data_IF_624478143717
#
_entry.id   IF_624478143717
#
_cell.length_a   1.000
_cell.length_b   1.000
_cell.length_c   1.000
_cell.angle_alpha   90.00
_cell.angle_beta   90.00
_cell.angle_gamma   90.00
#
_symmetry.space_group_name_H-M   'P 1'
#
loop_
_entity.id
_entity.type
_entity.pdbx_description
1 polymer ?
#
# COMPACT_ATOMS: atom_id res chain seq x y z
N UNK A 1 13.58 -23.42 -7.79
CA UNK A 1 12.77 -24.84 -7.49
C UNK A 1 11.65 -24.78 -7.70
N UNK A 2 10.28 -25.39 -9.17
CA UNK A 2 8.80 -25.19 -8.82
C UNK A 2 7.89 -26.27 -7.92
N UNK A 3 7.34 -25.47 -7.42
CA UNK A 3 6.54 -26.64 -6.23
C UNK A 3 5.02 -26.08 -6.08
N UNK A 4 3.78 -26.83 -5.85
CA UNK A 4 2.45 -26.59 -5.66
C UNK A 4 1.98 -25.80 -4.23
N UNK A 5 1.45 -24.49 -4.67
CA UNK A 5 0.87 -23.96 -3.87
C UNK A 5 -0.70 -24.10 -3.80
N UNK A 6 -1.16 -23.66 -3.10
CA UNK A 6 -3.01 -23.35 -2.78
C UNK A 6 -3.53 -22.68 -4.36
N UNK A 7 -3.07 -21.65 -5.20
CA UNK A 7 -3.15 -21.18 -6.51
C UNK A 7 -2.34 -22.09 -7.28
N UNK A 8 -1.68 -23.07 -7.44
CA UNK A 8 -1.63 -23.87 -8.44
C UNK A 8 0.06 -23.77 -8.21
N UNK A 9 0.70 -24.25 -9.58
CA UNK A 9 2.38 -23.92 -9.44
C UNK A 9 2.84 -22.46 -9.69
N UNK A 10 4.44 -22.60 -8.48
CA UNK A 10 4.33 -21.42 -8.44
C UNK A 10 6.39 -22.07 -8.34
N UNK A 11 7.56 -20.76 -8.33
CA UNK A 11 8.32 -20.85 -7.94
C UNK A 11 8.49 -19.82 -7.11
N UNK A 12 9.54 -20.26 -5.97
CA UNK A 12 10.22 -19.11 -4.77
C UNK A 12 10.86 -17.86 -5.84
N UNK A 13 10.02 -16.91 -5.38
CA UNK A 13 10.89 -15.50 -5.67
C UNK A 13 11.79 -14.82 -5.06
N UNK A 14 12.65 -13.95 -5.36
CA UNK A 14 13.24 -13.24 -4.78
C UNK A 14 12.94 -11.90 -3.94
N UNK A 15 13.11 -12.38 -2.43
CA UNK A 15 12.66 -11.05 -1.37
C UNK A 15 13.14 -9.68 -1.64
N UNK A 16 12.78 -8.93 -2.13
CA UNK A 16 13.34 -7.07 -2.21
C UNK A 16 12.21 -6.90 -2.09
N UNK A 17 12.01 -5.90 -0.88
CA UNK A 17 11.16 -4.78 -0.46
C UNK A 17 10.33 -5.11 0.95
N UNK A 18 9.69 -4.25 1.81
CA UNK A 18 8.96 -4.22 2.87
C UNK A 18 9.02 -5.23 3.70
N UNK A 19 8.63 -6.68 2.78
CA UNK A 19 8.20 -7.73 3.62
C UNK A 19 9.12 -8.64 3.51
N UNK A 20 9.50 -8.82 4.79
CA UNK A 20 10.86 -10.08 5.38
C UNK A 20 10.33 -11.67 4.79
N UNK A 21 9.05 -11.85 4.26
CA UNK A 21 8.44 -12.95 3.53
C UNK A 21 8.92 -13.04 2.43
N UNK A 22 9.02 -14.68 2.05
CA UNK A 22 9.21 -15.15 0.82
C UNK A 22 7.90 -14.88 -0.27
N UNK A 23 7.58 -14.59 -1.40
CA UNK A 23 7.06 -14.76 -2.12
C UNK A 23 7.23 -15.55 -3.18
N UNK A 24 6.11 -16.00 -3.50
CA UNK A 24 5.92 -17.05 -4.80
C UNK A 24 5.07 -16.48 -5.83
N UNK A 25 5.72 -16.96 -7.10
CA UNK A 25 5.26 -16.28 -8.44
C UNK A 25 4.95 -17.29 -8.90
N UNK A 26 3.68 -17.30 -8.95
CA UNK A 26 2.55 -18.20 -9.80
C UNK A 26 3.11 -18.52 -11.19
N UNK A 27 2.62 -19.49 -11.89
CA UNK A 27 2.53 -19.87 -12.88
C UNK A 27 2.28 -19.08 -14.39
N UNK A 28 1.12 -18.30 -13.69
CA UNK A 28 0.21 -16.86 -14.51
C UNK A 28 0.76 -15.56 -14.80
N UNK A 29 2.67 -15.68 -13.80
CA UNK A 29 3.45 -14.27 -13.40
C UNK A 29 2.69 -13.51 -12.26
N UNK A 30 1.60 -13.58 -11.49
CA UNK A 30 0.66 -13.29 -9.81
C UNK A 30 2.16 -13.59 -9.38
N UNK A 31 2.06 -12.62 -8.47
CA UNK A 31 2.88 -13.20 -6.74
C UNK A 31 1.62 -13.46 -5.87
N UNK A 32 1.97 -14.06 -4.91
CA UNK A 32 1.27 -14.39 -3.94
C UNK A 32 2.25 -14.99 -2.49
N UNK A 33 1.88 -14.40 -1.26
CA UNK A 33 2.41 -15.03 -0.08
C UNK A 33 1.49 -15.56 0.68
N UNK A 34 1.83 -16.23 2.04
CA UNK A 34 0.78 -16.63 3.24
C UNK A 34 1.86 -17.04 4.13
N UNK A 35 3.07 -16.09 4.57
CA UNK A 35 4.11 -16.11 5.80
C UNK A 35 2.83 -16.80 7.00
N UNK A 36 2.78 -18.62 6.95
CA UNK A 36 2.61 -18.98 8.25
C UNK A 36 0.93 -18.66 9.30
N UNK A 37 1.19 -17.71 9.35
CA UNK A 37 -0.35 -16.76 10.28
C UNK A 37 -1.09 -16.28 9.95
N UNK A 38 -0.56 -16.31 8.35
CA UNK A 38 -1.76 -15.41 7.11
C UNK A 38 -1.73 -16.44 6.42
N UNK A 39 -3.31 -16.52 5.63
CA UNK A 39 -3.53 -16.68 4.33
C UNK A 39 -2.85 -16.71 3.13
N UNK A 40 -2.90 -17.80 2.31
CA UNK A 40 -2.20 -17.38 1.08
C UNK A 40 -2.83 -17.07 0.03
N UNK A 41 -2.35 -15.73 -0.58
CA UNK A 41 -3.16 -15.01 -1.04
C UNK A 41 -2.11 -13.81 -1.99
N UNK A 42 -2.77 -14.05 -3.58
CA UNK A 42 -1.71 -12.80 -4.38
C UNK A 42 -2.02 -11.56 -4.02
N UNK A 43 -0.91 -10.97 -3.99
CA UNK A 43 -0.33 -10.03 -3.56
C UNK A 43 -0.07 -8.92 -4.55
N UNK A 44 0.61 -9.02 -5.69
CA UNK A 44 0.83 -8.07 -7.00
C UNK A 44 -0.12 -9.04 -8.14
N UNK A 45 -0.26 -8.19 -9.37
CA UNK A 45 -0.86 -8.49 -10.76
C UNK A 45 0.26 -9.68 -11.36
N UNK A 46 1.43 -8.70 -10.99
CA UNK A 46 2.66 -8.99 -11.94
C UNK A 46 3.95 -8.77 -11.14
N UNK A 47 5.15 -9.32 -11.34
CA UNK A 47 6.82 -8.29 -11.03
C UNK A 47 6.71 -7.42 -11.31
N UNK A 48 6.29 -6.76 -12.39
CA UNK A 48 6.42 -5.19 -13.42
C UNK A 48 5.55 -4.38 -12.55
N UNK A 49 4.30 -4.70 -12.09
CA UNK A 49 3.40 -3.93 -11.58
C UNK A 49 4.05 -3.22 -9.73
N UNK A 50 5.02 -4.17 -9.26
CA UNK A 50 5.44 -4.18 -8.17
C UNK A 50 6.58 -3.04 -8.46
N UNK A 51 7.72 -3.28 -9.24
CA UNK A 51 8.67 -2.91 -9.57
C UNK A 51 8.18 -0.92 -10.13
N UNK A 52 6.90 -0.82 -10.48
CA UNK A 52 6.50 0.09 -10.91
C UNK A 52 6.10 1.18 -9.53
N UNK A 53 5.18 -0.31 -8.76
CA UNK A 53 4.78 0.84 -6.84
C UNK A 53 5.83 1.40 -6.63
N UNK A 54 7.17 0.24 -6.27
CA UNK A 54 8.07 0.81 -5.52
C UNK A 54 8.98 2.66 -5.80
N UNK A 55 9.20 1.88 -7.99
CA UNK A 55 9.36 3.14 -8.36
C UNK A 55 8.55 4.54 -8.02
N UNK A 56 7.44 4.37 -8.17
CA UNK A 56 6.73 5.06 -7.20
C UNK A 56 6.86 5.83 -6.35
N UNK A 57 6.19 5.23 -5.15
CA UNK A 57 7.20 5.31 -3.94
C UNK A 57 8.28 5.78 -3.74
N UNK A 58 9.49 5.71 -4.24
CA UNK A 58 10.81 6.08 -3.96
C UNK A 58 10.68 7.80 -5.29
N UNK A 59 9.79 7.97 -5.68
CA UNK A 59 9.38 9.31 -6.40
C UNK A 59 8.85 10.01 -5.42
N UNK A 60 7.87 9.70 -4.40
CA UNK A 60 7.25 10.71 -3.43
C UNK A 60 7.74 10.53 -2.57
N UNK A 61 8.64 9.51 -1.73
CA UNK A 61 9.32 9.02 -0.12
C UNK A 61 9.44 10.48 0.13
N UNK A 62 10.32 11.11 -0.75
CA UNK A 62 10.78 13.08 0.12
C UNK A 62 9.72 13.73 0.06
N UNK A 63 8.50 13.52 -0.31
CA UNK A 63 7.24 14.75 0.17
C UNK A 63 7.03 14.46 1.44
N UNK A 64 6.07 15.77 1.80
CA UNK A 64 5.30 15.63 2.60
C UNK A 64 4.30 14.40 2.95
N UNK A 65 3.98 14.16 4.41
CA UNK A 65 3.07 12.86 3.86
C UNK A 65 2.10 12.70 5.05
N UNK A 66 0.96 11.90 5.59
CA UNK A 66 0.35 11.21 6.56
C UNK A 66 -0.03 10.01 6.21
N UNK A 67 0.46 9.16 7.06
CA UNK A 67 -0.53 7.96 7.31
C UNK A 67 -1.63 7.44 7.71
N UNK A 68 -2.18 6.86 7.60
CA UNK A 68 -3.91 6.23 8.19
C UNK A 68 -3.69 4.63 7.83
N UNK A 69 -4.42 4.09 8.88
CA UNK A 69 -4.87 2.74 8.99
C UNK A 69 -5.81 2.41 9.01
N UNK A 70 -6.57 1.95 7.86
CA UNK A 70 -7.89 1.40 7.49
C UNK A 70 -8.05 -0.35 7.60
N UNK A 71 -9.39 -0.55 8.50
CA UNK A 71 -9.72 -1.72 8.24
C UNK A 71 -11.08 -2.73 7.32
N UNK A 72 -10.84 -3.32 6.62
CA UNK A 72 -11.98 -3.75 6.15
C UNK A 72 -12.28 -5.29 6.17
N UNK A 73 -13.17 -5.85 5.97
CA UNK A 73 -13.44 -7.56 6.03
C UNK A 73 -12.22 -7.86 4.64
N UNK A 74 -12.15 -9.38 5.34
CA UNK A 74 -10.90 -9.73 4.63
C UNK A 74 -11.35 -10.52 3.23
N UNK A 75 -10.59 -9.80 2.27
CA UNK A 75 -10.63 -10.01 0.94
C UNK A 75 -11.07 -8.69 0.24
N UNK A 76 -11.20 -7.70 0.83
CA UNK A 76 -12.05 -6.67 0.04
C UNK A 76 -10.98 -5.19 0.51
N UNK A 77 -11.13 -5.07 -0.47
CA UNK A 77 -10.20 -3.85 -1.04
C UNK A 77 -10.75 -2.45 -0.30
N UNK A 78 -10.08 -1.49 0.28
CA UNK A 78 -10.62 -0.18 0.73
C UNK A 78 -11.44 0.61 -0.64
N UNK A 79 -12.61 1.12 -0.22
CA UNK A 79 -13.67 1.86 -1.50
C UNK A 79 -13.28 3.20 -0.50
N UNK A 80 -12.41 4.01 -2.02
CA UNK A 80 -12.54 5.15 -1.92
C UNK A 80 -12.88 6.20 -2.92
N UNK A 81 -13.33 7.14 -2.42
CA UNK A 81 -14.17 8.11 -3.41
C UNK A 81 -13.07 8.81 -4.41
N UNK A 82 -13.11 8.22 -5.54
CA UNK A 82 -12.06 8.50 -6.18
C UNK A 82 -11.98 9.97 -7.35
N UNK A 83 -13.48 10.72 -6.87
CA UNK A 83 -13.83 12.24 -7.37
C UNK A 83 -13.11 12.65 -6.77
N UNK A 84 -12.06 13.04 -5.32
CA UNK A 84 -11.29 13.46 -4.49
C UNK A 84 -9.87 13.16 -4.74
N UNK A 85 -9.71 12.23 -5.86
CA UNK A 85 -8.49 11.89 -6.09
C UNK A 85 -7.59 12.20 -7.45
N UNK A 86 -6.22 12.69 -7.48
CA UNK A 86 -5.25 11.97 -8.30
C UNK A 86 -6.33 11.36 -8.96
N UNK A 87 -5.81 11.33 -10.63
CA UNK A 87 -5.63 10.10 -11.84
C UNK A 87 -5.24 8.68 -11.22
N UNK A 88 -5.59 7.50 -11.16
CA UNK A 88 -5.29 6.49 -10.88
C UNK A 88 -4.03 6.11 -11.66
N UNK A 89 -3.26 5.37 -11.44
CA UNK A 89 -2.20 5.03 -11.94
C UNK A 89 -2.15 3.56 -12.66
N UNK A 90 -2.25 3.04 -13.55
CA UNK A 90 -2.48 1.44 -13.47
C UNK A 90 -1.66 0.53 -13.52
N UNK A 91 -0.41 1.25 -14.08
CA UNK A 91 1.04 0.10 -13.72
C UNK A 91 1.19 -0.12 -12.28
N UNK A 92 1.38 1.15 -11.50
CA UNK A 92 1.40 0.80 -9.85
C UNK A 92 0.52 -0.02 -9.11
N UNK A 93 -1.01 0.19 -10.02
CA UNK A 93 -1.67 -0.35 -8.97
C UNK A 93 -2.23 -2.03 -9.10
N UNK A 94 -2.02 -2.87 -7.98
CA UNK A 94 -2.38 -3.95 -7.79
C UNK A 94 -3.56 -4.35 -6.38
N UNK A 95 -3.61 -5.88 -6.54
CA UNK A 95 -4.56 -6.41 -5.45
C UNK A 95 -4.23 -5.99 -4.05
N UNK A 96 -3.15 -5.79 -3.99
CA UNK A 96 -2.68 -5.41 -2.49
C UNK A 96 -2.20 -3.77 -2.70
N UNK A 97 -1.97 -3.46 -3.40
CA UNK A 97 -1.42 -2.15 -3.24
C UNK A 97 -2.52 -1.09 -4.27
N UNK A 98 -2.90 -0.29 -4.08
CA UNK A 98 -3.45 1.17 -5.17
C UNK A 98 -3.12 2.66 -4.94
N UNK A 99 -2.73 3.15 -6.23
CA UNK A 99 -2.03 4.43 -6.41
C UNK A 99 -2.47 4.97 -7.53
N UNK A 100 -2.65 6.48 -6.85
CA UNK A 100 -3.37 7.71 -7.97
C UNK A 100 -2.31 8.70 -7.24
N UNK A 101 -1.81 9.02 -8.77
CA UNK A 101 -0.75 10.46 -8.70
C UNK A 101 -1.27 11.65 -9.32
N UNK A 102 -0.79 12.67 -8.64
CA UNK A 102 -1.21 14.29 -9.82
C UNK A 102 0.26 14.79 -10.27
N UNK A 103 1.68 14.27 -10.64
CA UNK A 103 2.54 15.23 -10.47
C UNK A 103 2.86 16.83 -10.60
N UNK A 104 1.91 16.92 -11.74
CA UNK A 104 1.79 18.75 -11.69
C UNK A 104 1.42 19.10 -10.64
N UNK A 105 0.38 19.12 -10.15
CA UNK A 105 -0.29 19.14 -8.65
C UNK A 105 0.76 18.87 -7.37
N UNK A 106 1.66 17.70 -7.63
CA UNK A 106 2.56 17.60 -6.47
C UNK A 106 1.54 16.57 -5.15
N UNK A 107 0.71 15.92 -5.92
CA UNK A 107 -0.10 15.01 -4.92
C UNK A 107 -0.11 13.46 -5.21
N UNK A 108 -0.02 12.71 -4.59
CA UNK A 108 -0.47 11.02 -4.57
C UNK A 108 -0.56 10.50 -3.62
N UNK A 109 -1.36 9.03 -3.41
CA UNK A 109 -2.13 8.57 -2.62
C UNK A 109 -1.54 7.02 -2.90
N UNK A 110 -1.46 5.92 -1.65
CA UNK A 110 -1.15 5.04 -1.74
C UNK A 110 -2.32 4.26 -1.06
N UNK A 111 -2.97 3.27 -1.45
CA UNK A 111 -3.52 2.53 -0.44
C UNK A 111 -2.95 0.89 -0.38
N UNK A 112 -1.54 0.67 0.68
CA UNK A 112 -1.30 -0.46 0.52
C UNK A 112 -1.80 -1.59 1.71
N UNK A 113 -1.80 -2.98 1.13
CA UNK A 113 -2.53 -3.92 2.47
C UNK A 113 -1.13 -4.23 3.51
N UNK A 114 -1.09 -4.45 4.68
CA UNK A 114 -0.06 -4.48 5.60
C UNK A 114 -0.16 -5.58 6.43
N UNK A 115 -1.49 -6.01 6.29
CA UNK A 115 -2.05 -7.26 6.97
C UNK A 115 -2.86 -7.71 6.90
N UNK A 116 -3.02 -9.03 6.47
CA UNK A 116 -4.28 -9.96 6.65
C UNK A 116 -4.34 -10.96 7.75
N UNK A 117 -4.66 -10.60 8.98
CA UNK A 117 -4.66 -11.54 10.23
C UNK A 117 -6.45 -12.56 9.56
N UNK A 118 -6.72 -13.25 10.08
CA UNK A 118 -7.73 -14.09 9.91
C UNK A 118 -8.87 -13.73 9.82
N UNK A 119 -9.32 -12.59 11.04
CA UNK A 119 -10.72 -11.54 10.76
C UNK A 119 -10.80 -10.48 9.98
N UNK A 120 -9.82 -9.86 9.67
CA UNK A 120 -9.78 -8.62 8.80
C UNK A 120 -8.64 -8.38 7.89
N UNK A 121 -8.76 -7.14 7.00
CA UNK A 121 -7.68 -6.89 6.36
C UNK A 121 -6.92 -5.87 6.81
N UNK A 122 -5.67 -5.23 7.28
CA UNK A 122 -5.29 -3.65 7.49
C UNK A 122 -4.36 -3.42 6.09
N UNK A 123 -4.70 -1.87 6.06
CA UNK A 123 -4.43 -1.58 4.82
C UNK A 123 -3.56 -0.15 5.73
N UNK A 124 -2.92 0.27 5.11
CA UNK A 124 -1.79 1.22 5.11
C UNK A 124 -2.18 2.46 4.38
N UNK A 125 -2.95 3.45 4.30
CA UNK A 125 -3.55 4.62 3.21
C UNK A 125 -2.00 5.69 3.33
N UNK A 126 -1.27 6.45 2.46
CA UNK A 126 -0.51 6.99 2.83
C UNK A 126 -1.02 8.82 1.47
N UNK A 127 -0.94 9.71 2.24
CA UNK A 127 -1.15 10.63 1.73
C UNK A 127 0.28 11.43 1.13
N UNK A 128 0.81 12.08 0.09
CA UNK A 128 2.10 12.93 -0.34
C UNK A 128 1.68 13.68 -0.87
N UNK A 129 1.94 14.74 -0.65
CA UNK A 129 1.86 16.06 -1.26
C UNK A 129 3.40 16.75 -1.06
N UNK A 130 4.10 17.65 -1.90
CA UNK A 130 4.33 18.73 -1.80
C UNK A 130 4.84 20.05 -1.04
N UNK A 131 3.70 20.10 -0.88
CA UNK A 131 2.95 21.24 0.01
C UNK A 131 2.53 20.86 1.09
N UNK A 132 3.34 21.38 2.44
CA UNK A 132 3.35 21.16 3.84
C UNK A 132 1.62 21.80 4.27
N UNK A 133 0.93 22.64 3.57
CA UNK A 133 -0.40 23.05 4.28
C UNK A 133 -1.69 21.82 3.65
N UNK A 134 -1.33 21.37 2.83
CA UNK A 134 -2.05 20.45 2.04
C UNK A 134 -2.19 19.02 2.50
N UNK A 135 -0.88 18.63 3.29
CA UNK A 135 -0.82 17.22 3.81
C UNK A 135 -1.77 17.92 5.36
N UNK A 136 -1.80 18.88 5.93
CA UNK A 136 -2.44 19.09 7.00
C UNK A 136 -3.50 19.23 6.33
N UNK A 137 -4.40 19.16 5.59
CA UNK A 137 -6.03 19.10 5.51
C UNK A 137 -6.34 17.59 4.92
N UNK A 138 -5.21 16.91 4.48
CA UNK A 138 -5.56 15.69 4.38
C UNK A 138 -6.48 15.02 5.08
N UNK A 139 -7.58 14.72 4.66
CA UNK A 139 -8.79 14.18 5.36
C UNK A 139 -8.70 12.77 5.00
N UNK A 140 -8.66 11.69 5.87
CA UNK A 140 -8.99 10.41 6.08
C UNK A 140 -10.72 10.01 5.19
N UNK A 141 -11.26 10.61 5.43
CA UNK A 141 -12.90 10.53 4.70
C UNK A 141 -12.94 10.34 3.58
N UNK A 142 -11.89 10.93 2.67
CA UNK A 142 -11.73 10.26 1.13
C UNK A 142 -11.32 9.24 0.84
N UNK A 143 -10.91 8.46 2.16
CA UNK A 143 -10.17 7.10 1.67
C UNK A 143 -10.73 5.71 2.53
N UNK A 144 -12.11 6.05 3.07
CA UNK A 144 -12.66 4.68 3.79
C UNK A 144 -14.55 4.85 3.62
N UNK A 145 -15.19 4.36 2.76
CA UNK A 145 -16.55 4.91 2.93
C UNK A 145 -17.12 3.23 3.26
N UNK A 146 -16.70 2.52 4.08
CA UNK A 146 -17.34 1.60 4.22
C UNK A 146 -16.73 0.60 5.76
N UNK A 147 -17.66 0.03 6.77
CA UNK A 147 -17.69 -0.85 8.09
C UNK A 147 -16.62 -0.75 8.74
N UNK A 148 -15.44 0.01 8.87
CA UNK A 148 -14.18 0.38 9.99
C UNK A 148 -13.59 1.66 10.04
N UNK A 149 -13.26 2.12 11.06
CA UNK A 149 -12.58 3.35 11.38
C UNK A 149 -11.86 3.54 10.60
N UNK A 150 -10.95 4.49 9.53
CA UNK A 150 -9.70 5.05 9.02
C UNK A 150 -9.24 5.58 10.06
N UNK A 151 -8.13 5.39 10.99
CA UNK A 151 -7.56 6.11 12.29
C UNK A 151 -6.49 6.78 11.45
N UNK A 152 -5.78 8.02 12.35
CA UNK A 152 -4.13 7.97 12.10
C UNK A 152 -3.49 6.92 12.99
N UNK A 153 -2.37 6.74 12.16
CA UNK A 153 -1.03 6.20 12.25
C UNK A 153 -0.53 6.63 12.90
N UNK A 154 0.04 5.63 13.86
CA UNK A 154 1.20 6.09 15.25
C UNK A 154 2.43 5.74 15.23
N UNK A 155 2.78 5.04 13.55
CA UNK A 155 3.80 4.85 13.13
C UNK A 155 4.12 5.19 11.71
N UNK A 156 5.20 5.79 11.24
CA UNK A 156 6.22 6.17 9.88
C UNK A 156 6.37 5.03 9.95
N UNK A 157 5.99 3.74 8.77
CA UNK A 157 6.97 3.06 7.70
C UNK A 157 7.64 3.19 7.51
N UNK A 158 7.76 4.89 6.53
CA UNK A 158 8.30 4.98 5.47
C UNK A 158 9.82 5.99 6.50
N UNK A 159 9.67 6.76 7.30
CA UNK A 159 10.30 7.62 7.70
C UNK A 159 10.71 7.06 9.40
N UNK A 160 10.20 5.44 10.28
CA UNK A 160 10.72 4.59 10.87
C UNK A 160 10.87 5.39 12.57
N UNK A 161 9.65 6.05 12.63
CA UNK A 161 9.26 6.77 13.73
C UNK A 161 8.40 6.82 14.15
N UNK A 162 7.92 6.93 15.39
CA UNK A 162 6.45 7.61 15.99
C UNK A 162 5.79 8.97 15.59
N UNK A 163 4.58 8.95 15.48
CA UNK A 163 3.88 9.75 14.93
C UNK A 163 2.68 10.70 15.52
N UNK A 164 2.48 11.47 16.06
CA UNK A 164 1.70 12.42 16.64
C UNK A 164 -0.31 11.75 15.78
N UNK A 165 -0.61 11.56 16.52
CA UNK A 165 -1.96 11.55 15.55
C UNK A 165 -2.14 12.43 14.69
N UNK A 166 -2.10 12.12 13.21
CA UNK A 166 -2.05 13.10 12.08
C UNK A 166 -1.45 14.35 11.97
N UNK A 167 -0.01 13.69 12.45
CA UNK A 167 1.71 14.75 12.79
C UNK A 167 1.32 14.04 10.83
N UNK A 168 1.87 15.43 10.55
CA UNK A 168 2.73 15.26 8.96
C UNK A 168 4.13 15.14 9.26
N UNK A 169 4.35 13.98 8.15
CA UNK A 169 5.96 13.38 8.00
C UNK A 169 6.80 14.01 6.78
N UNK A 170 7.74 14.08 6.97
CA UNK A 170 8.50 14.54 5.93
C UNK A 170 10.23 13.84 5.96
N UNK A 171 10.45 12.79 4.88
CA UNK A 171 11.45 12.38 4.98
C UNK A 171 12.44 13.04 4.13
N UNK A 172 13.69 13.40 5.21
CA UNK A 172 14.85 14.07 3.96
C UNK A 172 15.58 12.90 3.64
N UNK A 173 15.52 13.35 1.96
CA UNK A 173 16.46 12.19 1.08
C UNK A 173 17.80 12.13 1.79
N UNK A 174 18.43 11.02 2.55
CA UNK A 174 19.77 10.99 1.82
C UNK A 174 20.64 11.20 1.08
#
# INVERSE_FOLDING_TARGET
>A
MVHRSPLGLAFTGIVDGDWTWGVDVLADGRTAMGPGRWSYRVIERCVDQRLESHALLVTVSGWFHRTFTCYTPRGVAPIVDERHLPQRVPEATGPTDSWWLNGDAGVAVQAQLSAWPHDRDVWTIRYFTRAPAQAADANPVVFGATIHETVPALWCTLCSHLVEPGGTCHRLRP
#
